data_IF_126051844803
#
_entry.id   IF_126051844803
#
_cell.length_a   1.000
_cell.length_b   1.000
_cell.length_c   1.000
_cell.angle_alpha   90.00
_cell.angle_beta   90.00
_cell.angle_gamma   90.00
#
_symmetry.space_group_name_H-M   'P 1'
#
loop_
_entity.id
_entity.type
_entity.pdbx_description
1 polymer ?
#
# COMPACT_ATOMS: atom_id res chain seq x y z
N UNK A 1 1.51 -24.26 27.81
CA UNK A 1 1.15 -22.76 28.18
C UNK A 1 0.54 -22.35 26.90
N UNK A 2 -0.57 -21.43 26.83
CA UNK A 2 -1.57 -21.11 25.41
C UNK A 2 -1.30 -20.76 24.70
N UNK A 3 -0.92 -20.67 23.24
CA UNK A 3 -0.90 -20.55 21.85
C UNK A 3 -1.78 -19.53 21.56
N UNK A 4 -1.10 -18.25 21.62
CA UNK A 4 -2.38 -17.03 21.39
C UNK A 4 -3.75 -17.21 20.27
N UNK A 5 -4.47 -17.09 20.57
CA UNK A 5 -5.59 -17.22 19.53
C UNK A 5 -5.33 -16.07 18.82
N UNK A 6 -4.66 -16.14 17.74
CA UNK A 6 -4.91 -14.84 16.64
C UNK A 6 -6.19 -14.56 16.21
N UNK A 7 -6.88 -13.49 16.96
CA UNK A 7 -8.21 -13.20 16.61
C UNK A 7 -8.55 -12.62 15.73
N UNK A 8 -7.37 -12.71 14.00
CA UNK A 8 -8.12 -12.52 13.02
C UNK A 8 -7.30 -13.28 12.11
N UNK A 9 -6.64 -14.97 12.67
CA UNK A 9 -6.63 -15.62 11.45
C UNK A 9 -4.98 -15.68 10.78
N UNK A 10 -3.89 -14.65 11.41
CA UNK A 10 -2.72 -14.20 10.52
C UNK A 10 -1.92 -15.82 10.75
N UNK A 11 -1.19 -16.42 9.86
CA UNK A 11 0.08 -17.44 10.57
C UNK A 11 0.95 -16.74 10.65
N UNK A 12 1.85 -17.11 11.89
CA UNK A 12 2.98 -16.83 12.09
C UNK A 12 4.08 -16.19 11.39
N UNK A 13 4.20 -17.08 10.06
CA UNK A 13 5.08 -16.27 8.77
C UNK A 13 4.68 -15.13 8.02
N UNK A 14 2.84 -14.62 8.29
CA UNK A 14 2.72 -13.64 7.99
C UNK A 14 3.31 -12.31 8.85
N UNK A 15 3.13 -12.34 10.20
CA UNK A 15 4.25 -11.56 11.04
C UNK A 15 5.85 -11.08 10.65
N UNK A 16 6.13 -12.26 10.16
CA UNK A 16 7.59 -12.47 9.55
C UNK A 16 7.96 -11.70 8.53
N UNK A 17 6.77 -11.84 7.55
CA UNK A 17 6.92 -11.51 6.12
C UNK A 17 6.44 -9.69 6.33
N UNK A 18 5.58 -9.00 7.60
CA UNK A 18 5.60 -7.74 7.30
C UNK A 18 6.99 -7.30 8.22
N UNK A 19 7.32 -8.01 9.31
CA UNK A 19 8.46 -7.45 9.82
C UNK A 19 10.06 -7.32 8.55
N UNK A 20 9.74 -8.32 8.27
CA UNK A 20 11.23 -8.19 6.98
C UNK A 20 10.41 -7.13 5.89
N UNK A 21 9.44 -7.22 5.42
CA UNK A 21 9.03 -5.63 4.42
C UNK A 21 9.36 -4.78 5.00
N UNK A 22 8.94 -4.19 6.48
CA UNK A 22 9.21 -3.25 7.27
C UNK A 22 11.11 -2.59 7.31
N UNK A 23 11.54 -4.05 7.77
CA UNK A 23 13.06 -3.54 7.87
C UNK A 23 14.01 -3.20 6.73
N UNK A 24 13.39 -4.04 5.23
CA UNK A 24 14.07 -3.80 3.74
C UNK A 24 13.34 -2.81 3.05
N UNK A 25 11.94 -1.87 3.55
CA UNK A 25 11.95 -1.10 2.88
C UNK A 25 12.33 0.20 2.21
N UNK A 26 13.00 0.41 0.95
CA UNK A 26 13.85 1.38 0.81
C UNK A 26 13.01 2.30 -0.36
N UNK A 27 13.22 3.44 -0.28
CA UNK A 27 13.02 4.66 -0.90
C UNK A 27 12.65 4.26 -2.24
N UNK A 28 12.04 4.39 -3.28
CA UNK A 28 11.77 3.81 -4.74
C UNK A 28 12.52 4.56 -5.50
N UNK A 29 13.94 3.83 -6.37
CA UNK A 29 14.65 4.36 -7.33
C UNK A 29 13.80 4.49 -8.91
N UNK A 30 14.20 6.09 -9.15
CA UNK A 30 13.48 5.90 -10.73
C UNK A 30 14.35 6.63 -11.46
N UNK A 31 14.84 5.84 -12.67
CA UNK A 31 15.62 6.47 -14.19
C UNK A 31 15.07 7.35 -14.50
N UNK A 32 15.69 8.53 -14.96
CA UNK A 32 15.36 9.72 -16.02
C UNK A 32 15.20 8.61 -17.41
N UNK A 33 15.78 7.68 -17.59
CA UNK A 33 15.76 6.91 -19.12
C UNK A 33 14.57 6.32 -19.09
N UNK A 34 14.34 5.11 -18.16
CA UNK A 34 12.97 4.69 -17.73
C UNK A 34 11.70 5.37 -17.39
N UNK A 35 11.66 6.66 -17.11
CA UNK A 35 10.78 7.67 -16.89
C UNK A 35 10.12 8.28 -17.75
N UNK A 36 10.95 8.82 -19.04
CA UNK A 36 11.26 8.45 -20.40
C UNK A 36 10.61 7.79 -21.47
N UNK A 37 10.81 6.55 -21.43
CA UNK A 37 10.37 5.71 -22.06
C UNK A 37 8.94 5.12 -21.33
N UNK A 38 8.51 5.58 -20.83
CA UNK A 38 6.75 5.33 -19.62
C UNK A 38 6.30 6.67 -20.37
N UNK A 39 7.16 7.61 -20.65
CA UNK A 39 5.99 9.18 -20.57
C UNK A 39 5.55 9.02 -22.05
N UNK A 40 6.64 8.37 -23.13
CA UNK A 40 6.56 8.22 -24.29
C UNK A 40 5.67 7.34 -25.11
N UNK A 41 5.30 6.29 -23.68
CA UNK A 41 4.33 5.23 -23.81
C UNK A 41 2.71 6.19 -23.32
N UNK A 42 2.82 6.96 -22.74
CA UNK A 42 1.44 7.42 -21.95
C UNK A 42 0.81 8.74 -22.62
N UNK A 43 -0.11 8.01 -23.70
CA UNK A 43 -1.10 9.10 -25.04
C UNK A 43 -1.80 10.04 -24.01
N UNK A 44 -1.40 10.38 -22.81
CA UNK A 44 -2.67 11.10 -21.79
C UNK A 44 -1.66 12.33 -21.04
N UNK A 45 -1.66 13.31 -21.62
CA UNK A 45 -0.95 14.37 -20.96
C UNK A 45 -1.59 14.93 -19.40
N UNK A 46 -2.07 14.22 -18.42
CA UNK A 46 -3.20 14.71 -17.62
C UNK A 46 -2.68 13.64 -16.24
N UNK A 47 -1.33 13.53 -16.40
CA UNK A 47 -1.02 12.59 -14.77
C UNK A 47 0.12 13.64 -14.21
N UNK A 48 -0.33 13.05 -12.57
CA UNK A 48 -0.06 14.44 -11.82
C UNK A 48 1.70 13.55 -11.17
N UNK A 49 2.38 14.19 -10.25
CA UNK A 49 3.79 13.94 -10.46
C UNK A 49 3.09 12.56 -9.35
N UNK A 50 2.59 12.17 -8.83
CA UNK A 50 2.17 10.90 -7.44
C UNK A 50 2.07 10.17 -8.63
N UNK A 51 0.68 9.90 -9.61
CA UNK A 51 0.65 9.18 -10.65
C UNK A 51 1.53 8.16 -11.37
N UNK A 52 2.77 9.49 -12.14
CA UNK A 52 3.92 9.02 -12.37
C UNK A 52 5.16 8.16 -11.68
N UNK A 53 5.45 9.10 -10.02
CA UNK A 53 6.15 8.10 -9.54
C UNK A 53 5.84 6.51 -9.18
N UNK A 54 4.36 6.89 -8.92
CA UNK A 54 4.18 5.14 -8.28
C UNK A 54 3.96 4.31 -9.70
N UNK A 55 3.99 4.39 -11.10
CA UNK A 55 3.83 4.22 -12.29
C UNK A 55 5.71 3.81 -12.80
N UNK A 56 6.07 4.81 -12.25
CA UNK A 56 7.85 4.33 -12.73
C UNK A 56 8.08 3.51 -11.77
N UNK A 57 7.96 3.56 -10.53
CA UNK A 57 8.38 2.66 -9.16
C UNK A 57 8.23 1.20 -9.67
N UNK A 58 6.66 0.99 -9.93
CA UNK A 58 6.33 -0.67 -10.18
C UNK A 58 6.82 -0.62 -11.88
N UNK A 59 7.36 -0.18 -12.59
CA UNK A 59 8.15 -0.85 -13.72
C UNK A 59 9.40 -0.79 -13.58
N UNK A 60 9.98 -0.46 -12.86
CA UNK A 60 11.55 -0.55 -12.53
C UNK A 60 11.86 -1.30 -11.36
N UNK A 61 10.85 -1.37 -10.10
CA UNK A 61 11.46 -2.33 -9.28
C UNK A 61 10.44 -3.70 -9.09
N UNK A 62 10.33 -4.40 -10.22
CA UNK A 62 9.86 -5.60 -10.45
C UNK A 62 10.97 -6.90 -9.78
N UNK A 63 10.35 -7.75 -9.30
CA UNK A 63 9.38 -7.58 -8.52
C UNK A 63 9.11 -7.14 -7.56
N UNK A 64 8.04 -6.14 -6.89
CA UNK A 64 8.33 -5.07 -5.71
C UNK A 64 6.83 -5.94 -5.04
N UNK A 65 6.80 -5.41 -3.44
CA UNK A 65 5.69 -4.63 -2.72
C UNK A 65 5.66 -3.31 -2.66
N UNK A 66 4.89 -2.34 -3.50
CA UNK A 66 4.85 -1.06 -3.22
C UNK A 66 3.95 -0.38 -2.48
N UNK A 67 4.49 0.48 -1.91
CA UNK A 67 3.79 1.39 -1.43
C UNK A 67 3.69 2.55 -1.15
N UNK A 68 2.05 3.18 -1.06
CA UNK A 68 1.50 3.69 -1.13
C UNK A 68 -0.03 5.06 -0.69
N UNK A 69 0.02 5.99 -0.01
CA UNK A 69 -1.28 6.43 0.35
C UNK A 69 -1.65 7.23 -0.46
N UNK A 70 -1.48 7.60 -1.77
CA UNK A 70 -2.00 8.05 -2.80
C UNK A 70 -2.82 7.15 -3.52
N UNK A 71 -4.40 7.25 -3.16
CA UNK A 71 -5.10 6.82 -3.64
C UNK A 71 -5.34 7.17 -4.93
N UNK A 72 -5.34 8.29 -5.46
CA UNK A 72 -5.46 8.75 -7.11
C UNK A 72 -4.29 8.11 -7.64
N UNK A 73 -3.27 8.32 -7.53
CA UNK A 73 -2.36 7.04 -8.07
C UNK A 73 -2.04 6.27 -8.42
N UNK A 74 -2.74 5.30 -7.31
CA UNK A 74 -3.15 3.91 -7.67
C UNK A 74 -4.60 3.58 -8.69
N UNK A 75 -5.19 4.55 -8.47
CA UNK A 75 -6.35 4.88 -9.73
C UNK A 75 -5.82 4.80 -10.95
N UNK A 76 -5.05 6.23 -10.93
CA UNK A 76 -4.28 6.08 -12.63
C UNK A 76 -3.32 5.42 -12.68
N UNK A 77 -2.67 4.52 -12.23
CA UNK A 77 -1.90 3.08 -12.56
C UNK A 77 -2.88 1.88 -13.19
N UNK A 78 -3.94 1.87 -12.07
CA UNK A 78 -5.44 0.89 -12.64
C UNK A 78 -5.68 0.91 -13.91
N UNK A 79 -5.97 2.34 -14.10
CA UNK A 79 -6.31 2.43 -15.36
C UNK A 79 -5.28 3.03 -16.69
N UNK A 80 -4.04 3.18 -16.52
CA UNK A 80 -2.74 2.56 -17.37
C UNK A 80 -2.78 1.17 -17.75
N UNK A 81 -3.03 0.25 -16.52
CA UNK A 81 -3.08 -1.53 -17.15
C UNK A 81 -4.21 -1.92 -17.33
N UNK A 82 -5.64 -1.17 -17.11
CA UNK A 82 -6.91 -1.18 -17.74
C UNK A 82 -6.47 -1.05 -19.60
N UNK A 83 -5.52 -0.03 -19.61
CA UNK A 83 -5.80 0.73 -21.11
C UNK A 83 -3.98 -0.34 -21.87
N UNK A 84 -3.76 -0.79 -21.37
CA UNK A 84 -2.30 -1.84 -21.66
C UNK A 84 -0.99 -0.91 -22.02
N UNK A 85 -1.31 0.29 -21.72
CA UNK A 85 -0.25 1.26 -21.42
C UNK A 85 0.99 0.71 -20.32
N UNK A 86 0.93 -0.33 -19.05
CA UNK A 86 1.48 -0.35 -18.18
C UNK A 86 1.14 -2.11 -18.08
N UNK A 87 2.06 -2.97 -17.33
CA UNK A 87 2.19 -4.02 -17.09
C UNK A 87 2.58 -3.95 -15.49
N UNK A 88 1.64 -4.83 -14.46
CA UNK A 88 1.70 -4.37 -13.42
C UNK A 88 2.36 -6.36 -12.51
N UNK A 89 2.52 -7.19 -13.54
CA UNK A 89 2.85 -8.65 -13.24
C UNK A 89 4.03 -8.43 -11.91
N UNK A 90 3.63 -9.21 -11.00
CA UNK A 90 4.64 -9.66 -10.31
C UNK A 90 4.87 -8.31 -9.25
N UNK A 91 3.80 -6.99 -9.11
CA UNK A 91 4.02 -6.06 -8.15
C UNK A 91 2.67 -6.31 -7.63
N UNK A 92 3.10 -6.03 -6.10
CA UNK A 92 1.82 -6.09 -5.59
C UNK A 92 1.71 -4.22 -4.48
N UNK A 93 0.72 -4.00 -4.44
CA UNK A 93 0.10 -2.72 -3.82
C UNK A 93 0.17 -2.78 -2.71
N UNK A 94 0.48 -2.28 -1.14
CA UNK A 94 0.14 -2.17 -0.14
C UNK A 94 -0.03 -0.88 0.11
N UNK A 95 -1.41 -0.74 0.23
CA UNK A 95 -2.05 0.95 0.58
C UNK A 95 -1.75 1.33 2.14
N UNK A 96 -1.67 2.63 2.94
CA UNK A 96 -1.09 3.31 3.67
C UNK A 96 -2.53 2.73 5.06
N UNK A 97 -3.42 2.48 4.61
CA UNK A 97 -4.50 1.64 5.72
C UNK A 97 -4.39 0.30 5.58
N UNK A 98 -3.93 -0.74 4.72
CA UNK A 98 -3.66 -2.12 5.04
C UNK A 98 -2.32 -2.20 5.73
N UNK A 99 -1.53 -1.03 5.92
CA UNK A 99 -0.01 -0.92 6.15
C UNK A 99 -0.31 -0.74 7.81
N UNK A 100 -1.20 0.25 8.43
CA UNK A 100 -1.23 0.37 9.32
C UNK A 100 -2.40 -0.29 10.30
N UNK A 101 -3.34 -0.98 9.53
CA UNK A 101 -3.67 -2.03 9.92
C UNK A 101 -2.68 -3.20 10.46
N UNK A 102 -1.81 -3.52 9.48
CA UNK A 102 -1.13 -4.57 9.74
C UNK A 102 0.09 -4.14 10.54
N UNK A 103 0.17 -3.66 11.31
CA UNK A 103 1.01 -2.91 12.17
C UNK A 103 0.31 -3.30 13.47
N UNK A 104 -1.04 -2.46 13.52
CA UNK A 104 -2.10 -2.55 14.43
C UNK A 104 -2.18 -4.01 15.34
N UNK A 105 -2.16 -4.92 14.08
CA UNK A 105 -1.91 -6.44 14.07
C UNK A 105 -0.84 -7.29 14.94
N UNK A 106 0.35 -6.84 14.26
CA UNK A 106 1.58 -7.01 14.64
C UNK A 106 2.16 -6.61 16.10
N UNK A 107 2.09 -5.36 15.96
CA UNK A 107 2.25 -4.67 17.24
C UNK A 107 1.10 -4.02 18.44
N UNK A 108 1.97 -3.49 19.10
CA UNK A 108 0.56 -2.90 20.43
C UNK A 108 -0.07 -1.80 19.92
N UNK A 109 -1.71 -2.36 19.71
CA UNK A 109 -2.76 -1.48 19.25
C UNK A 109 -2.68 -0.04 19.35
N UNK A 110 -2.04 0.09 21.02
CA UNK A 110 -3.16 1.19 22.03
C UNK A 110 -1.20 2.52 21.58
N UNK A 111 -0.17 1.78 21.45
CA UNK A 111 0.88 2.16 21.12
C UNK A 111 1.12 2.92 19.46
N UNK A 112 0.46 1.77 18.71
CA UNK A 112 0.68 2.26 17.25
C UNK A 112 -0.76 3.80 17.26
N UNK A 113 -1.82 3.53 17.48
CA UNK A 113 -2.96 4.43 17.62
C UNK A 113 -2.48 5.77 18.17
N UNK A 114 -1.63 6.14 19.01
CA UNK A 114 -0.99 6.81 20.13
C UNK A 114 -0.17 7.75 19.38
N UNK A 115 1.01 6.60 18.39
CA UNK A 115 2.38 7.37 17.38
C UNK A 115 1.40 7.67 16.45
N UNK A 116 0.07 7.37 15.64
CA UNK A 116 -0.64 8.12 14.79
C UNK A 116 -0.70 9.75 15.08
N UNK A 117 -1.72 9.20 16.00
CA UNK A 117 -2.42 10.69 16.58
C UNK A 117 -1.29 11.79 17.02
N UNK A 118 -0.12 11.37 17.29
CA UNK A 118 0.88 12.41 17.81
C UNK A 118 1.67 13.03 16.52
N UNK A 119 1.17 12.69 15.78
CA UNK A 119 1.61 13.29 14.26
C UNK A 119 1.01 14.51 14.22
N UNK A 120 1.33 15.87 14.05
CA UNK A 120 0.69 16.88 13.49
C UNK A 120 0.94 17.32 12.27
N UNK A 121 0.88 16.61 11.27
CA UNK A 121 0.60 16.10 9.59
C UNK A 121 -0.28 14.53 9.05
N UNK A 122 -0.83 13.67 9.47
CA UNK A 122 -1.81 12.87 9.79
C UNK A 122 -2.81 13.31 8.35
N UNK A 123 -2.38 12.57 7.40
CA UNK A 123 -3.59 12.79 6.55
C UNK A 123 -5.23 13.15 6.95
N UNK A 124 -6.14 13.81 6.70
CA UNK A 124 -7.23 13.97 6.98
C UNK A 124 -8.36 12.57 7.09
N UNK A 125 -8.31 11.68 6.11
CA UNK A 125 -8.42 10.30 5.65
C UNK A 125 -8.22 9.43 6.95
N UNK A 126 -7.06 9.76 7.22
CA UNK A 126 -6.08 8.54 8.41
C UNK A 126 -6.58 8.84 9.64
N UNK A 127 -6.78 10.83 9.66
CA UNK A 127 -7.32 11.16 11.04
C UNK A 127 -8.65 10.67 11.45
N UNK A 128 -9.36 10.64 10.20
CA UNK A 128 -10.95 10.30 10.95
C UNK A 128 -10.84 9.02 10.77
N UNK A 129 -10.57 7.38 10.44
CA UNK A 129 -10.31 7.13 10.91
C UNK A 129 -9.80 6.30 12.54
N UNK A 130 -9.23 7.28 12.84
CA UNK A 130 -8.77 7.23 14.33
C UNK A 130 -9.58 8.11 15.29
N UNK A 131 -10.44 8.87 14.77
CA UNK A 131 -11.42 9.70 15.45
C UNK A 131 -12.39 8.63 17.02
N UNK A 132 -12.56 7.53 16.21
CA UNK A 132 -13.38 6.19 17.26
C UNK A 132 -12.61 5.45 17.16
N UNK A 133 -11.93 5.19 18.18
CA UNK A 133 -10.52 3.96 18.91
C UNK A 133 -11.55 2.65 18.48
N UNK A 134 -12.99 2.30 19.05
CA UNK A 134 -13.68 1.17 18.83
C UNK A 134 -14.21 1.16 17.71
N UNK A 135 -13.76 1.84 16.63
CA UNK A 135 -14.36 1.27 15.48
C UNK A 135 -13.06 1.23 14.31
N UNK A 136 -11.52 1.76 14.67
CA UNK A 136 -10.42 2.21 13.84
C UNK A 136 -10.59 0.47 12.61
N UNK A 137 -10.92 -0.08 13.47
CA UNK A 137 -10.26 -1.50 12.26
C UNK A 137 -11.25 -1.48 10.81
N UNK A 138 -12.46 -1.69 11.14
CA UNK A 138 -13.60 -1.08 10.61
C UNK A 138 -13.51 -0.18 9.46
N UNK A 139 -13.22 0.98 9.98
CA UNK A 139 -12.88 2.47 9.27
C UNK A 139 -11.44 2.19 8.20
N UNK A 140 -10.79 1.67 8.71
CA UNK A 140 -9.23 0.97 8.20
C UNK A 140 -10.15 0.11 6.84
N UNK A 141 -10.77 -1.29 7.18
CA UNK A 141 -11.24 -1.76 6.58
C UNK A 141 -12.25 -2.01 4.93
N UNK A 142 -12.67 -0.89 5.68
CA UNK A 142 -13.42 -0.11 4.88
C UNK A 142 -13.15 0.71 3.33
N UNK A 143 -12.30 1.97 4.19
CA UNK A 143 -11.12 2.02 2.70
C UNK A 143 -10.64 0.82 2.23
N UNK A 144 -9.81 0.06 2.49
CA UNK A 144 -9.08 -1.26 1.81
C UNK A 144 -10.19 -2.12 0.62
N UNK A 145 -11.34 -2.20 1.17
CA UNK A 145 -12.16 -2.59 0.21
C UNK A 145 -12.86 -2.07 -0.37
N UNK A 146 -13.40 -0.54 -0.61
CA UNK A 146 -13.03 0.76 -1.30
C UNK A 146 -11.99 0.71 -2.54
N UNK A 147 -10.77 0.59 -1.94
CA UNK A 147 -10.03 1.13 -3.01
C UNK A 147 -9.22 -0.29 -4.01
N UNK A 148 -9.43 -1.48 -3.30
CA UNK A 148 -9.47 -2.90 -4.13
C UNK A 148 -10.16 -2.73 -5.07
N UNK A 149 -11.44 -2.47 -4.57
CA UNK A 149 -13.18 -2.69 -5.47
C UNK A 149 -12.96 -1.41 -6.64
N UNK A 150 -12.28 -0.12 -6.40
CA UNK A 150 -12.00 0.72 -7.67
C UNK A 150 -10.53 0.26 -8.28
N UNK A 151 -9.72 -0.46 -7.92
CA UNK A 151 -8.32 -0.83 -8.49
C UNK A 151 -8.10 -2.41 -8.90
N UNK A 152 -9.62 -2.99 -9.52
CA UNK A 152 -9.69 -3.92 -9.73
C UNK A 152 -8.39 -5.06 -10.53
N UNK A 153 -7.39 -4.24 -11.08
CA UNK A 153 -6.98 -5.10 -11.79
C UNK A 153 -5.43 -4.91 -11.16
N UNK A 154 -5.17 -4.58 -10.19
CA UNK A 154 -3.82 -4.66 -9.25
C UNK A 154 -4.01 -5.41 -8.20
N UNK A 155 -2.84 -6.12 -8.02
CA UNK A 155 -2.69 -6.92 -6.77
C UNK A 155 -2.20 -5.92 -5.67
N UNK A 156 -3.21 -6.89 -4.90
CA UNK A 156 -3.07 -6.02 -3.00
C UNK A 156 -2.21 -6.92 -2.09
N UNK A 157 -2.04 -6.40 -0.90
CA UNK A 157 -1.21 -6.87 -0.02
C UNK A 157 -0.07 -7.24 -0.04
N UNK A 158 0.80 -8.25 0.56
CA UNK A 158 1.90 -8.40 0.81
C UNK A 158 1.83 -10.15 -0.25
N UNK A 159 3.06 -10.19 -0.89
CA UNK A 159 3.41 -11.29 -1.47
C UNK A 159 3.41 -12.45 -0.92
N UNK A 160 3.40 -13.69 -1.22
CA UNK A 160 3.45 -14.66 -0.52
C UNK A 160 4.47 -15.67 -0.40
N UNK A 161 5.53 -14.72 -0.98
CA UNK A 161 7.21 -15.32 -1.35
C UNK A 161 8.18 -14.57 -0.62
N UNK A 162 7.60 -14.23 0.92
CA UNK A 162 8.44 -13.32 1.54
C UNK A 162 8.61 -14.60 2.67
N UNK A 163 8.91 -15.58 2.55
CA UNK A 163 8.90 -17.02 3.30
C UNK A 163 10.15 -17.12 2.89
#
# INVERSE_FOLDING_TARGET
>A
MDHSKNEMGFEPAHIQSILYFVSHSEPVTISDEQALDVIAQLRTPHLDAGDLILTFGAKENKPSNLFTGDKRALKAVNRMQHNGVLAMEGCHMLDLEEAIRLLMMCGDKDQIIASIQSRPHVDKAIDICFRDIASVDDALNSYIESIRSQCSLLSFGLTQNIC
#
